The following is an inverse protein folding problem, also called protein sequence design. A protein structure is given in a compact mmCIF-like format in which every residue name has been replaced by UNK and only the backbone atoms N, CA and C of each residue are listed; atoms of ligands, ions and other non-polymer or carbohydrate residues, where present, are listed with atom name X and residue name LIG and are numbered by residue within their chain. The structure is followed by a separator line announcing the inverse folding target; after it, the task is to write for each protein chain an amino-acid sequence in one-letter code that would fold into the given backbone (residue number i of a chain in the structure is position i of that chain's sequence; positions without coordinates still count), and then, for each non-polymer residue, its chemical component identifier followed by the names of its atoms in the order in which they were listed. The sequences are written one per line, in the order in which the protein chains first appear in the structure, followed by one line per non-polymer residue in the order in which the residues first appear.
data_IF_466495375564
#
_entry.id   IF_466495375564
#
_cell.length_a   1.000
_cell.length_b   1.000
_cell.length_c   1.000
_cell.angle_alpha   90.00
_cell.angle_beta   90.00
_cell.angle_gamma   90.00
#
_symmetry.space_group_name_H-M   'P 1'
#
loop_
_entity.id
_entity.type
_entity.pdbx_description
1 polymer ?
#
# COMPACT_ATOMS: atom_id res chain seq x y z
N UNK A 1 7.02 10.77 4.15
CA UNK A 1 6.23 9.73 3.27
C UNK A 1 5.15 9.34 2.54
N UNK A 2 4.68 9.09 1.30
CA UNK A 2 3.53 8.44 1.18
C UNK A 2 3.94 6.87 0.49
N UNK A 3 2.99 6.08 0.82
CA UNK A 3 3.26 4.90 0.06
C UNK A 3 2.24 4.19 -0.47
N UNK A 4 2.44 3.51 -1.90
CA UNK A 4 1.46 3.05 -3.01
C UNK A 4 1.82 1.36 -2.60
N UNK A 5 0.67 0.81 -2.59
CA UNK A 5 0.44 -0.81 -2.46
C UNK A 5 -0.48 -1.20 -3.60
N UNK A 6 -0.38 -2.28 -3.84
CA UNK A 6 -1.38 -3.35 -4.67
C UNK A 6 -1.15 -4.45 -4.75
N UNK A 7 -1.74 -5.45 -5.11
CA UNK A 7 -1.33 -7.03 -5.33
C UNK A 7 -2.11 -7.54 -6.83
N UNK A 8 -1.42 -8.68 -7.62
CA UNK A 8 -2.19 -9.24 -8.57
C UNK A 8 -3.36 -9.67 -8.08
N UNK A 9 -4.75 -9.43 -9.08
CA UNK A 9 -5.97 -10.29 -9.23
C UNK A 9 -5.58 -11.57 -9.20
N UNK A 10 -4.80 -12.03 -10.34
CA UNK A 10 -4.54 -13.44 -10.27
C UNK A 10 -3.45 -13.85 -10.05
N UNK A 11 -2.75 -15.04 -9.18
CA UNK A 11 -2.12 -16.05 -8.94
C UNK A 11 -0.91 -16.38 -10.29
N UNK A 12 0.26 -16.49 -10.06
CA UNK A 12 0.65 -17.55 -10.89
C UNK A 12 -0.41 -18.78 -11.28
N UNK A 13 -0.63 -19.24 -12.36
CA UNK A 13 -0.17 -20.60 -12.92
C UNK A 13 0.08 -21.87 -12.04
N UNK A 14 0.87 -21.26 -11.71
CA UNK A 14 1.84 -22.80 -11.06
C UNK A 14 1.41 -23.13 -9.96
N UNK A 15 1.57 -21.88 -9.21
CA UNK A 15 1.39 -22.19 -7.69
C UNK A 15 0.23 -20.75 -7.23
N UNK A 16 -0.46 -20.53 -7.96
CA UNK A 16 -1.90 -20.04 -7.44
C UNK A 16 -1.31 -18.87 -6.37
N UNK A 17 -0.61 -18.04 -6.39
CA UNK A 17 0.05 -17.26 -5.49
C UNK A 17 -0.01 -15.72 -6.11
N UNK A 18 -0.30 -15.20 -5.50
CA UNK A 18 -0.39 -13.81 -6.31
C UNK A 18 0.72 -12.86 -6.07
N UNK A 19 1.17 -11.70 -6.50
CA UNK A 19 2.15 -11.17 -6.12
C UNK A 19 1.68 -9.88 -5.58
N UNK A 20 2.61 -9.31 -4.36
CA UNK A 20 2.18 -8.03 -4.04
C UNK A 20 3.40 -7.73 -4.10
N UNK A 21 2.92 -6.25 -4.12
CA UNK A 21 4.37 -4.32 -4.73
C UNK A 21 3.96 -3.50 -3.53
N UNK A 22 4.46 -3.19 -3.07
CA UNK A 22 4.56 -1.66 -2.64
C UNK A 22 6.23 -0.51 -3.21
N UNK A 23 5.63 0.92 -2.81
CA UNK A 23 6.44 2.01 -3.48
C UNK A 23 6.11 3.28 -2.55
N UNK A 24 7.32 3.27 -1.63
CA UNK A 24 7.62 4.57 -0.85
C UNK A 24 8.12 5.46 -1.81
N UNK A 25 7.34 6.63 -1.34
CA UNK A 25 8.14 7.78 -1.98
C UNK A 25 8.42 9.28 -1.16
N UNK A 26 8.99 9.88 -1.13
CA UNK A 26 9.60 10.86 -0.09
C UNK A 26 10.56 11.66 -1.25
N UNK A 27 9.67 13.15 -0.97
CA UNK A 27 10.63 14.34 -1.56
C UNK A 27 10.71 14.30 -3.02
N UNK A 28 9.29 13.60 -3.46
CA UNK A 28 9.44 13.90 -4.90
C UNK A 28 10.04 12.39 -5.75
N UNK A 29 10.87 11.38 -4.99
CA UNK A 29 11.40 9.94 -5.68
C UNK A 29 11.13 9.04 -5.05
N UNK A 30 11.46 8.06 -5.33
CA UNK A 30 11.33 6.09 -4.60
C UNK A 30 11.97 6.13 -3.61
N UNK A 31 11.99 5.80 -2.27
CA UNK A 31 13.09 5.59 -1.52
C UNK A 31 13.07 3.90 -1.06
N UNK A 32 11.78 3.41 -1.10
CA UNK A 32 11.64 1.89 -0.87
C UNK A 32 10.57 1.08 -1.71
N UNK A 33 10.83 -0.05 -2.48
CA UNK A 33 10.10 -0.91 -3.28
C UNK A 33 9.79 -1.95 -2.84
N UNK A 34 8.94 -2.68 -3.30
CA UNK A 34 9.18 -4.32 -3.34
C UNK A 34 8.06 -5.41 -4.56
N UNK A 35 8.32 -6.08 -5.01
CA UNK A 35 7.92 -6.73 -6.09
C UNK A 35 8.09 -8.31 -5.32
N UNK A 36 7.11 -8.84 -4.82
CA UNK A 36 7.61 -10.54 -4.22
C UNK A 36 6.16 -10.98 -4.19
N UNK A 37 5.95 -12.74 -4.67
CA UNK A 37 4.86 -13.49 -4.62
C UNK A 37 4.65 -13.31 -2.90
N UNK A 38 3.22 -13.25 -2.60
CA UNK A 38 2.53 -13.68 -1.61
C UNK A 38 3.33 -15.27 -1.06
N UNK A 39 3.32 -15.08 0.51
CA UNK A 39 3.66 -16.59 1.46
C UNK A 39 2.69 -17.45 0.55
N UNK A 40 1.06 -17.20 0.99
CA UNK A 40 0.26 -17.75 1.11
C UNK A 40 -0.40 -17.56 -0.43
N UNK A 41 -1.56 -18.69 -0.42
CA UNK A 41 -2.45 -18.21 -2.14
C UNK A 41 -3.85 -17.35 -1.07
N UNK A 42 -4.00 -16.56 -1.55
CA UNK A 42 -5.00 -15.31 -1.29
C UNK A 42 -6.45 -16.40 -1.45
N UNK A 43 -7.49 -15.45 -0.87
CA UNK A 43 -9.38 -16.37 -0.91
C UNK A 43 -9.59 -15.65 -1.08
N UNK A 44 -8.96 -14.59 -1.51
CA UNK A 44 -10.17 -13.47 -2.62
C UNK A 44 -8.86 -12.20 -2.90
N UNK A 45 -9.27 -11.31 -4.28
CA UNK A 45 -8.59 -10.49 -4.48
C UNK A 45 -7.98 -9.37 -3.10
N UNK A 46 -9.65 -9.16 -2.28
CA UNK A 46 -9.03 -8.44 -1.30
C UNK A 46 -7.87 -8.78 -0.15
N UNK A 47 -7.78 -10.15 0.20
CA UNK A 47 -7.25 -10.63 1.02
C UNK A 47 -5.94 -10.60 0.21
N UNK A 48 -5.87 -10.39 -0.90
CA UNK A 48 -4.20 -10.40 -1.46
C UNK A 48 -4.06 -9.08 -1.68
N UNK A 49 -5.07 -8.16 -1.48
CA UNK A 49 -4.54 -6.69 -1.10
C UNK A 49 -3.97 -6.36 0.09
N UNK A 50 -4.90 -6.73 1.27
CA UNK A 50 -4.34 -6.99 2.51
C UNK A 50 -3.25 -7.70 2.68
N UNK A 51 -2.63 -8.18 2.13
CA UNK A 51 -1.35 -9.32 2.54
C UNK A 51 -0.39 -7.95 2.30
N UNK A 52 -0.85 -6.97 1.19
CA UNK A 52 0.11 -6.07 0.37
C UNK A 52 0.07 -4.83 1.00
N UNK A 53 -0.59 -4.46 1.51
CA UNK A 53 -0.63 -3.28 2.50
C UNK A 53 -0.17 -3.64 3.55
N UNK A 54 -0.51 -5.04 4.43
CA UNK A 54 0.43 -4.85 5.80
C UNK A 54 1.41 -4.81 5.48
N UNK A 55 2.09 -5.89 4.11
CA UNK A 55 3.26 -5.75 4.08
C UNK A 55 4.35 -4.23 3.81
N UNK A 56 3.43 -3.49 2.81
CA UNK A 56 3.65 -2.03 2.92
C UNK A 56 3.61 -0.95 4.25
N UNK A 57 3.10 -1.61 4.77
CA UNK A 57 2.60 -0.57 6.06
C UNK A 57 3.77 -1.26 7.11
N UNK A 58 4.22 -2.05 7.35
CA UNK A 58 5.69 -2.85 7.76
C UNK A 58 6.08 -1.80 7.38
N UNK A 59 7.47 -1.59 6.13
CA UNK A 59 8.08 -1.08 5.77
C UNK A 59 8.08 -0.04 5.86
N UNK A 60 6.56 0.95 5.99
CA UNK A 60 6.47 2.26 5.65
C UNK A 60 6.19 3.08 7.14
N UNK A 61 6.37 1.92 8.26
CA UNK A 61 6.34 2.59 9.46
C UNK A 61 8.15 2.41 9.78
N UNK A 62 8.84 0.96 9.25
CA UNK A 62 10.12 1.30 9.48
C UNK A 62 11.08 2.30 8.41
N UNK A 63 10.18 2.90 7.97
CA UNK A 63 10.94 4.28 6.91
C UNK A 63 10.61 5.50 8.17
N UNK A 64 9.34 5.71 8.88
CA UNK A 64 9.26 6.49 10.02
C UNK A 64 10.21 6.49 10.83
N UNK A 65 10.41 5.51 11.72
CA UNK A 65 11.17 5.29 12.66
C UNK A 65 12.58 5.59 12.18
N UNK A 66 13.07 5.28 11.26
CA UNK A 66 14.31 5.66 10.66
C UNK A 66 14.25 7.42 10.63
N UNK A 67 13.63 7.74 9.68
CA UNK A 67 13.47 9.27 9.88
C UNK A 67 13.44 9.88 10.87
N UNK A 68 12.78 9.52 12.39
CA UNK A 68 13.02 9.90 13.57
C UNK A 68 13.80 10.11 14.13
N UNK A 69 14.64 8.67 13.95
CA UNK A 69 16.31 8.60 14.44
C UNK A 69 17.18 9.39 14.33
N UNK A 70 16.81 9.43 12.26
CA UNK A 70 17.56 10.60 11.42
C UNK A 70 17.75 11.88 11.73
N UNK A 71 16.44 12.05 12.75
CA UNK A 71 16.49 13.99 13.26
C UNK A 71 15.59 14.88 12.31
N UNK A 72 14.54 13.98 11.42
CA UNK A 72 13.68 14.28 10.50
C UNK A 72 12.49 13.82 11.10
N UNK A 73 12.09 14.04 12.35
CA UNK A 73 10.69 14.03 12.96
C UNK A 73 9.90 14.37 12.33
N UNK A 74 9.78 15.59 12.21
CA UNK A 74 9.18 16.96 11.43
C UNK A 74 8.01 16.07 10.31
N UNK A 75 9.05 15.67 9.75
CA UNK A 75 8.56 14.95 8.26
C UNK A 75 7.38 13.92 8.40
N UNK A 76 7.09 13.43 9.63
CA UNK A 76 6.43 12.24 10.25
C UNK A 76 5.64 12.62 11.63
N UNK A 77 5.23 13.72 11.71
CA UNK A 77 4.44 13.75 12.85
C UNK A 77 3.20 13.45 12.44
N UNK A 78 2.39 13.84 11.05
CA UNK A 78 1.11 13.21 10.43
C UNK A 78 1.50 11.66 10.33
N UNK A 79 0.27 11.42 10.33
CA UNK A 79 0.05 10.16 9.87
C UNK A 79 -0.01 10.03 8.35
N UNK A 80 1.06 9.22 7.82
CA UNK A 80 1.54 8.51 6.52
C UNK A 80 0.51 8.09 5.71
N UNK A 81 0.69 8.87 4.31
CA UNK A 81 -0.92 7.73 3.64
C UNK A 81 -0.52 6.97 3.01
N UNK A 82 -0.93 5.71 3.37
CA UNK A 82 -0.76 4.51 2.54
C UNK A 82 -1.93 4.35 1.43
N UNK A 83 -2.05 4.14 -0.29
CA UNK A 83 -3.05 4.22 -0.88
C UNK A 83 -2.63 2.80 -1.44
N UNK A 84 -4.04 2.93 -1.89
CA UNK A 84 -4.18 1.30 -2.88
C UNK A 84 -5.55 1.72 -3.14
N UNK A 85 -5.98 0.41 -4.85
CA UNK A 85 -7.16 0.90 -5.41
C UNK A 85 -8.38 0.10 -4.59
N UNK A 86 -8.17 -0.94 -3.86
CA UNK A 86 -9.06 -1.65 -3.32
C UNK A 86 -10.12 -1.29 -2.55
N UNK A 87 -11.36 -0.60 -2.27
CA UNK A 87 -12.01 -0.20 -1.18
C UNK A 87 -12.20 -0.96 0.26
N UNK A 88 -12.64 -2.07 -0.10
CA UNK A 88 -13.04 -2.80 0.57
C UNK A 88 -11.86 -3.06 1.43
N UNK A 89 -10.36 -3.33 1.04
CA UNK A 89 -8.73 -3.50 2.12
C UNK A 89 -8.77 -2.50 2.77
N UNK A 90 -9.27 -1.16 2.16
CA UNK A 90 -9.41 0.41 3.19
C UNK A 90 -10.23 0.72 4.29
N UNK A 91 -11.27 -0.07 3.45
CA UNK A 91 -12.66 0.02 4.86
C UNK A 91 -11.57 -1.39 6.01
N UNK A 92 -11.60 -2.27 5.77
CA UNK A 92 -11.70 -3.37 6.24
C UNK A 92 -10.06 -2.37 7.27
N UNK A 93 -9.22 -1.62 6.82
CA UNK A 93 -8.06 -1.14 7.80
C UNK A 93 -8.88 -0.55 8.70
N UNK A 94 -9.84 0.24 8.72
CA UNK A 94 -10.67 1.60 9.38
C UNK A 94 -11.55 1.11 10.33
N UNK A 95 -12.39 0.47 9.84
CA UNK A 95 -13.77 -0.72 10.58
C UNK A 95 -12.86 -1.27 11.61
N UNK A 96 -14.03 -1.60 12.63
CA UNK A 96 -13.71 -1.98 14.04
C UNK A 96 -14.10 -3.50 13.95
N UNK A 97 -15.07 -3.92 12.90
CA UNK A 97 -15.81 -5.46 13.14
C UNK A 97 -14.72 -6.48 12.31
N UNK A 98 -14.24 -7.02 12.48
CA UNK A 98 -14.37 -8.41 12.01
C UNK A 98 -15.26 -9.06 11.07
N UNK A 99 -15.10 -9.06 10.20
CA UNK A 99 -16.29 -9.82 9.00
C UNK A 99 -15.96 -11.12 8.42
N UNK A 100 -17.05 -11.66 7.56
CA UNK A 100 -16.30 -13.36 7.59
C UNK A 100 -15.47 -13.25 6.40
N UNK A 101 -15.03 -12.24 5.65
CA UNK A 101 -14.46 -11.94 4.61
C UNK A 101 -12.47 -11.28 4.76
N UNK A 102 -12.76 -11.43 6.56
CA UNK A 102 -11.39 -10.61 6.96
C UNK A 102 -10.94 -11.48 8.12
N UNK A 103 -11.51 -13.18 8.44
CA UNK A 103 -10.99 -14.04 9.42
C UNK A 103 -9.53 -14.42 9.30
N UNK A 104 -9.48 -14.54 7.49
CA UNK A 104 -8.54 -15.25 7.56
C UNK A 104 -6.99 -14.75 7.42
N UNK A 105 -6.95 -13.03 7.71
CA UNK A 105 -6.07 -12.12 7.88
C UNK A 105 -5.64 -11.59 9.46
N UNK A 106 -6.34 -12.81 10.20
CA UNK A 106 -6.65 -11.64 11.45
C UNK A 106 -4.93 -11.29 12.20
N UNK A 107 -4.02 -11.65 11.98
CA UNK A 107 -3.10 -11.24 12.58
C UNK A 107 -2.71 -9.73 11.99
N UNK A 108 -2.52 -9.52 10.67
CA UNK A 108 -2.33 -8.77 10.07
C UNK A 108 -3.32 -7.31 10.18
N UNK A 109 -4.55 -8.04 9.75
CA UNK A 109 -5.14 -7.13 10.37
C UNK A 109 -5.24 -6.61 11.24
N UNK A 110 -5.06 -6.83 12.77
CA UNK A 110 -5.44 -5.92 14.45
C UNK A 110 -3.88 -5.51 14.16
N UNK A 111 -3.08 -5.55 13.59
CA UNK A 111 -1.18 -4.88 13.39
C UNK A 111 -1.53 -3.31 12.64
N UNK A 112 -2.23 -3.86 11.08
CA UNK A 112 -2.22 -2.61 10.31
C UNK A 112 -3.50 -1.36 11.19
N UNK A 113 -4.37 -2.06 11.90
CA UNK A 113 -5.19 -1.16 12.88
C UNK A 113 -4.61 -0.55 13.83
N UNK A 114 -3.98 -1.35 14.66
CA UNK A 114 -2.91 -0.87 15.55
C UNK A 114 -2.25 0.93 14.66
N UNK A 115 -1.81 0.53 13.87
CA UNK A 115 -0.72 1.24 13.08
C UNK A 115 -1.90 2.75 12.65
N UNK A 116 -2.86 2.43 12.86
CA UNK A 116 -3.70 3.63 12.02
C UNK A 116 -4.14 4.12 13.16
N UNK A 117 -4.52 3.05 14.35
CA UNK A 117 -5.26 3.75 15.55
C UNK A 117 -3.67 5.13 16.17
N UNK A 118 -2.49 4.35 16.24
CA UNK A 118 -1.34 4.98 16.77
C UNK A 118 -0.98 6.03 15.93
N UNK A 119 -1.60 6.55 14.90
CA UNK A 119 -1.45 7.64 13.54
C UNK A 119 0.20 7.41 12.91
N UNK A 120 0.19 6.42 12.72
CA UNK A 120 1.53 5.94 11.71
C UNK A 120 1.43 5.84 10.54
N UNK A 121 0.03 5.27 10.04
CA UNK A 121 -0.36 5.26 8.64
C UNK A 121 -2.10 5.88 8.24
N UNK A 122 -2.06 6.75 7.29
CA UNK A 122 -3.73 6.75 6.90
C UNK A 122 -3.92 5.98 5.60
N UNK A 123 -4.89 5.23 5.83
CA UNK A 123 -4.86 4.42 4.43
C UNK A 123 -6.15 5.04 3.63
N UNK A 124 -5.47 5.40 2.61
CA UNK A 124 -6.62 6.13 1.60
C UNK A 124 -6.75 5.63 0.02
N UNK A 125 -7.74 5.60 -0.50
CA UNK A 125 -8.27 5.10 -1.88
C UNK A 125 -7.55 6.08 -2.75
N UNK A 126 -6.64 5.78 -3.67
CA UNK A 126 -6.15 5.77 -4.92
C UNK A 126 -7.03 5.38 -6.19
N UNK A 127 -7.49 5.90 -7.44
CA UNK A 127 -7.70 5.37 -8.51
C UNK A 127 -6.70 4.51 -9.15
N UNK A 128 -6.82 3.20 -10.20
CA UNK A 128 -6.00 2.36 -10.41
C UNK A 128 -5.09 3.41 -11.40
N UNK A 129 -5.62 4.05 -12.20
CA UNK A 129 -4.82 4.59 -13.04
C UNK A 129 -3.47 5.94 -12.32
N UNK A 130 -3.38 5.63 -10.64
CA UNK A 130 -2.82 6.56 -10.37
C UNK A 130 -1.88 5.64 -9.30
N UNK A 131 -2.24 3.98 -9.17
CA UNK A 131 -1.94 3.56 -8.38
C UNK A 131 -0.27 3.64 -8.82
N UNK A 132 1.24 4.09 -8.42
CA UNK A 132 2.28 3.95 -8.84
C UNK A 132 2.55 1.99 -8.70
N UNK A 133 1.89 1.31 -7.70
CA UNK A 133 2.39 0.35 -7.58
C UNK A 133 1.87 -1.03 -8.48
N UNK A 134 1.15 -0.19 -9.01
CA UNK A 134 0.81 -1.55 -10.37
C UNK A 134 1.86 -2.28 -11.18
N UNK A 135 2.65 -1.17 -11.40
CA UNK A 135 4.34 -1.47 -12.14
C UNK A 135 5.18 -2.50 -11.28
N UNK A 136 4.81 -2.93 -10.00
CA UNK A 136 5.43 -4.02 -9.61
C UNK A 136 4.55 -5.18 -9.61
N UNK A 137 3.73 -5.56 -9.94
CA UNK A 137 2.30 -6.24 -9.72
C UNK A 137 2.08 -6.88 -11.13
N UNK A 138 1.85 -6.38 -11.76
CA UNK A 138 0.82 -6.01 -13.21
C UNK A 138 2.10 -6.02 -14.25
N UNK A 139 1.90 -6.55 -15.54
CA UNK A 139 2.34 -6.30 -16.55
C UNK A 139 1.54 -5.13 -17.49
N UNK A 140 2.07 -3.76 -17.31
CA UNK A 140 1.76 -2.73 -18.00
C UNK A 140 1.74 -2.63 -19.49
N UNK A 141 1.14 -2.25 -20.27
CA UNK A 141 1.28 -1.68 -21.00
C UNK A 141 0.93 -0.15 -21.46
N UNK A 142 1.98 0.00 -23.14
CA UNK A 142 1.47 1.71 -23.22
C UNK A 142 1.75 3.05 -22.73
N UNK A 143 0.26 3.38 -22.61
CA UNK A 143 0.46 4.95 -21.80
C UNK A 143 0.33 5.02 -20.40
N UNK A 144 -0.31 3.61 -19.54
CA UNK A 144 -0.54 3.96 -18.36
C UNK A 144 0.83 3.49 -17.68
N UNK A 145 1.75 2.61 -18.35
CA UNK A 145 3.10 2.31 -17.59
C UNK A 145 3.80 3.29 -17.69
N UNK A 146 3.55 4.52 -18.26
CA UNK A 146 4.38 5.69 -19.38
C UNK A 146 4.13 6.57 -18.06
N UNK A 147 2.73 6.87 -18.04
CA UNK A 147 2.05 7.77 -16.99
C UNK A 147 2.99 7.34 -15.20
N UNK A 148 2.70 6.31 -15.51
CA UNK A 148 2.80 5.60 -13.73
C UNK A 148 4.24 5.37 -13.61
N UNK A 149 5.20 5.19 -14.34
CA UNK A 149 6.72 5.50 -14.82
C UNK A 149 7.38 6.82 -14.07
N UNK A 150 6.62 7.82 -15.04
CA UNK A 150 7.08 9.29 -14.86
C UNK A 150 6.76 9.84 -13.50
N UNK A 151 5.49 8.88 -13.08
CA UNK A 151 5.59 9.64 -11.60
C UNK A 151 6.34 8.76 -10.61
N UNK A 152 6.59 7.69 -10.83
CA UNK A 152 7.84 6.90 -9.75
C UNK A 152 9.01 7.79 -9.99
N UNK A 153 9.43 7.86 -11.19
CA UNK A 153 11.20 8.76 -11.45
C UNK A 153 10.98 10.06 -11.04
N UNK A 154 9.80 10.54 -10.84
CA UNK A 154 9.74 12.17 -10.23
C UNK A 154 9.60 13.41 -11.68
N UNK A 155 9.27 12.91 -12.83
CA UNK A 155 8.73 13.46 -14.25
C UNK A 155 7.59 14.18 -14.12
N UNK A 156 6.82 13.43 -13.29
CA UNK A 156 5.45 14.03 -13.20
C UNK A 156 5.29 14.20 -11.84
N UNK A 157 4.02 14.86 -11.48
CA UNK A 157 3.69 15.44 -10.21
C UNK A 157 2.91 13.78 -9.51
N UNK A 158 2.99 13.61 -7.90
CA UNK A 158 2.16 12.58 -7.76
C UNK A 158 1.32 12.82 -7.61
N UNK A 159 -0.09 11.97 -7.68
CA UNK A 159 -1.48 12.43 -7.70
C UNK A 159 -2.30 13.52 -6.21
N UNK A 160 -2.97 14.09 -6.91
CA UNK A 160 -3.58 14.85 -5.55
C UNK A 160 -4.14 13.57 -4.59
N UNK A 161 -3.43 13.95 -3.21
CA UNK A 161 -4.11 12.72 -2.46
C UNK A 161 -5.52 13.23 -1.88
N UNK A 162 -6.60 11.98 -1.37
CA UNK A 162 -7.81 11.74 -1.45
C UNK A 162 -7.70 12.28 0.37
N UNK A 163 -8.72 13.57 1.07
CA UNK A 163 -8.82 13.46 1.91
C UNK A 163 -8.80 12.34 2.72
N UNK A 164 -8.23 12.61 4.29
CA UNK A 164 -8.83 11.29 5.05
C UNK A 164 -9.70 10.96 5.21
N UNK A 165 -10.29 9.76 5.19
CA UNK A 165 -11.50 9.27 5.83
C UNK A 165 -11.70 9.77 6.86
N UNK A 166 -13.28 10.07 7.05
CA UNK A 166 -13.57 11.15 8.51
C UNK A 166 -13.60 9.60 9.70
N UNK A 167 -13.09 9.81 10.66
CA UNK A 167 -12.83 8.87 12.13
C UNK A 167 -14.25 8.87 12.43
#
# INVERSE_FOLDING_TARGET
PVCFYDSSDKGDPTDQRASGGYCIMLAGGPIAWSSRKHRHVGRSSSHNEYMALASAAQELKHVRDLLKEMGFGDCVQDASPILGDNDQTTRWSIERMVTTGNKCIRTDYHWVKECVKLGDICPRRVSTENNISDIFTKSLAGQLFTRLRDMLIGRSPLPVLPAPPHR
#
